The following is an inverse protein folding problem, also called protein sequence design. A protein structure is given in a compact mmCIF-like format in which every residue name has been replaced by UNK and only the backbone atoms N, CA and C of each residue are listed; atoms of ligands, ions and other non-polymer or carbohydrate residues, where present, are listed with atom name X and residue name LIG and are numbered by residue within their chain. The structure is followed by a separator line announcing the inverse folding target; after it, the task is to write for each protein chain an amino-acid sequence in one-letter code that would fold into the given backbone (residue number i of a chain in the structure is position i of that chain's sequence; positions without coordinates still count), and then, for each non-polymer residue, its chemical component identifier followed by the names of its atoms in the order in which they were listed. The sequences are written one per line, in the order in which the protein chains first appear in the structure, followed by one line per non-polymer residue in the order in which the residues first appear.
data_IF_981852450234
#
_entry.id   IF_981852450234
#
_cell.length_a   1.000
_cell.length_b   1.000
_cell.length_c   1.000
_cell.angle_alpha   90.00
_cell.angle_beta   90.00
_cell.angle_gamma   90.00
#
_symmetry.space_group_name_H-M   'P 1'
#
loop_
_entity.id
_entity.type
_entity.pdbx_description
1 polymer ?
#
# COMPACT_ATOMS: atom_id res chain seq x y z
N UNK A 1 2.27 -22.15 10.10
CA UNK A 1 1.38 -20.85 9.29
C UNK A 1 2.04 -19.72 10.15
N UNK A 2 1.49 -19.64 11.14
CA UNK A 2 1.53 -18.21 12.46
C UNK A 2 3.04 -18.59 12.37
N UNK A 3 3.90 -18.89 12.92
CA UNK A 3 4.94 -19.28 13.20
C UNK A 3 6.09 -18.15 11.53
N UNK A 4 5.98 -19.18 10.93
CA UNK A 4 6.75 -19.20 9.97
C UNK A 4 6.14 -16.81 9.05
N UNK A 5 4.86 -16.50 9.27
CA UNK A 5 4.94 -15.41 8.86
C UNK A 5 5.06 -14.97 10.20
N UNK A 6 5.64 -14.90 11.59
CA UNK A 6 6.09 -14.10 12.50
C UNK A 6 7.54 -13.85 12.68
N UNK A 7 8.19 -15.40 12.06
CA UNK A 7 9.54 -15.06 11.82
C UNK A 7 9.99 -14.44 10.34
N UNK A 8 9.32 -14.48 9.46
CA UNK A 8 9.31 -13.41 8.33
C UNK A 8 9.20 -11.71 8.70
N UNK A 9 8.03 -11.79 9.42
CA UNK A 9 8.40 -10.25 9.74
C UNK A 9 9.32 -9.69 10.98
N UNK A 10 9.69 -10.83 11.60
CA UNK A 10 10.72 -9.99 12.56
C UNK A 10 12.26 -10.20 11.75
N UNK A 11 11.74 -10.82 10.41
CA UNK A 11 13.47 -10.39 9.57
C UNK A 11 13.38 -9.07 9.25
N UNK A 12 11.94 -9.39 8.39
CA UNK A 12 11.94 -8.03 8.30
C UNK A 12 12.37 -6.41 8.61
N UNK A 13 11.62 -6.70 9.75
CA UNK A 13 11.45 -5.41 11.25
C UNK A 13 13.46 -5.29 11.00
N UNK A 14 13.81 -6.92 11.99
CA UNK A 14 15.34 -6.07 11.93
C UNK A 14 16.08 -5.63 10.53
N UNK A 15 15.73 -6.35 9.62
CA UNK A 15 16.39 -5.85 8.42
C UNK A 15 16.45 -4.56 8.23
N UNK A 16 15.19 -3.93 8.06
CA UNK A 16 14.78 -2.32 8.26
C UNK A 16 15.15 -1.12 9.35
N UNK A 17 15.22 -2.04 10.51
CA UNK A 17 15.85 -1.50 11.68
C UNK A 17 17.51 -1.24 11.08
N UNK A 18 18.24 -2.28 10.73
CA UNK A 18 19.56 -2.50 10.29
C UNK A 18 19.98 -1.45 9.15
N UNK A 19 18.97 -1.34 8.17
CA UNK A 19 19.17 -0.16 7.01
C UNK A 19 18.74 1.19 7.90
N UNK A 20 17.85 1.35 8.35
CA UNK A 20 17.62 2.56 9.26
C UNK A 20 19.09 3.17 9.86
N UNK A 21 19.68 2.24 10.77
CA UNK A 21 20.76 2.58 11.51
C UNK A 21 22.31 2.54 10.99
N UNK A 22 22.29 1.80 10.09
CA UNK A 22 23.48 2.43 8.62
C UNK A 22 23.59 3.01 7.89
N UNK A 23 22.17 3.69 7.98
CA UNK A 23 21.72 4.84 6.95
C UNK A 23 21.45 6.19 7.92
N UNK A 24 22.29 6.22 9.11
CA UNK A 24 21.77 7.22 9.98
C UNK A 24 22.10 9.08 9.85
N UNK A 25 22.90 9.07 8.51
CA UNK A 25 23.39 10.23 7.87
C UNK A 25 22.50 11.10 7.56
N UNK A 26 22.20 12.23 8.57
CA UNK A 26 21.04 12.84 8.95
C UNK A 26 21.20 13.95 7.34
N UNK A 27 19.72 14.09 6.57
CA UNK A 27 19.41 14.47 5.09
C UNK A 27 18.93 15.81 5.88
N UNK A 28 19.72 17.23 5.63
CA UNK A 28 18.89 18.20 6.09
C UNK A 28 17.64 18.42 5.33
N UNK A 29 16.51 18.83 5.67
CA UNK A 29 15.42 19.25 5.09
C UNK A 29 14.77 20.78 5.13
N UNK A 30 15.18 21.13 4.52
CA UNK A 30 14.16 22.98 4.94
C UNK A 30 13.31 22.96 3.71
N UNK A 31 12.28 23.44 4.79
CA UNK A 31 10.61 23.38 4.59
C UNK A 31 10.42 24.85 3.99
N UNK A 32 11.50 25.95 4.34
CA UNK A 32 11.42 27.16 4.68
C UNK A 32 10.70 27.91 5.59
N UNK A 33 10.01 27.06 6.35
CA UNK A 33 9.63 27.70 7.66
C UNK A 33 10.49 27.05 8.50
N UNK A 34 10.96 26.16 8.65
CA UNK A 34 11.55 24.88 9.75
C UNK A 34 12.68 23.98 8.80
N UNK A 35 13.68 23.97 9.43
CA UNK A 35 14.63 23.10 9.47
C UNK A 35 14.84 21.83 9.89
N UNK A 36 14.47 20.90 9.75
CA UNK A 36 14.34 19.33 9.99
C UNK A 36 15.17 18.59 9.79
N UNK A 37 16.12 17.90 10.41
CA UNK A 37 17.30 16.86 9.93
C UNK A 37 16.81 15.80 10.42
N UNK A 38 16.71 14.52 9.59
CA UNK A 38 16.44 13.37 9.53
C UNK A 38 17.10 12.35 9.02
N UNK A 39 17.30 11.12 9.44
CA UNK A 39 18.37 9.89 9.51
C UNK A 39 17.75 9.85 7.64
N UNK A 40 18.87 9.32 6.81
CA UNK A 40 18.63 8.81 5.47
C UNK A 40 17.28 7.82 5.42
N UNK A 41 18.62 6.83 5.85
CA UNK A 41 17.22 5.16 6.18
C UNK A 41 16.25 5.05 6.51
N UNK A 42 15.96 5.87 7.78
CA UNK A 42 14.52 6.52 8.55
C UNK A 42 13.42 7.13 6.98
N UNK A 43 13.57 8.17 6.84
CA UNK A 43 13.21 8.97 5.72
C UNK A 43 12.61 7.91 4.15
N UNK A 44 13.77 6.84 3.57
CA UNK A 44 13.60 5.95 2.54
C UNK A 44 12.27 5.16 3.28
N UNK A 45 12.81 4.79 4.33
CA UNK A 45 11.67 3.80 4.82
C UNK A 45 10.13 4.34 4.81
N UNK A 46 9.92 5.26 5.50
CA UNK A 46 8.62 6.41 5.28
C UNK A 46 8.30 6.69 4.03
N UNK A 47 8.94 7.20 3.28
CA UNK A 47 8.61 7.06 1.59
C UNK A 47 8.19 5.39 0.94
N UNK A 48 8.87 4.55 1.24
CA UNK A 48 8.47 3.29 0.95
C UNK A 48 7.68 2.95 1.15
N UNK A 49 7.26 3.27 2.85
CA UNK A 49 5.52 2.52 2.85
C UNK A 49 4.59 3.98 3.02
N UNK A 50 4.52 4.92 2.28
CA UNK A 50 3.81 6.02 1.76
C UNK A 50 3.41 5.20 0.87
N UNK A 51 4.35 5.42 -0.17
CA UNK A 51 4.34 4.58 -1.63
C UNK A 51 3.01 3.43 -1.67
N UNK A 52 3.53 2.08 -0.87
CA UNK A 52 3.09 1.02 -0.52
C UNK A 52 1.61 1.30 -0.23
N UNK A 53 1.41 1.99 1.01
CA UNK A 53 -0.25 2.68 1.49
C UNK A 53 -0.85 3.19 0.71
N UNK A 54 -0.20 3.91 -0.34
CA UNK A 54 -1.19 4.69 -1.42
C UNK A 54 -1.44 3.80 -2.41
N UNK A 55 -0.66 2.67 -3.02
CA UNK A 55 -0.28 1.72 -3.82
C UNK A 55 -1.38 0.72 -3.59
N UNK A 56 -1.54 0.03 -2.26
CA UNK A 56 -2.59 -0.28 -1.59
C UNK A 56 -3.80 -0.22 -2.19
N UNK A 57 -3.82 0.97 -1.81
CA UNK A 57 -5.24 2.06 -1.48
C UNK A 57 -5.77 2.05 -3.03
N UNK A 58 -4.65 2.75 -3.76
CA UNK A 58 -5.14 2.43 -5.21
C UNK A 58 -5.66 1.38 -5.75
N UNK A 59 -5.02 0.58 -5.50
CA UNK A 59 -5.08 -1.28 -6.16
C UNK A 59 -6.82 -1.53 -5.42
N UNK A 60 -6.78 -1.54 -3.87
CA UNK A 60 -7.79 -1.91 -3.76
C UNK A 60 -9.24 -1.02 -4.27
N UNK A 61 -9.23 0.52 -4.50
CA UNK A 61 -10.35 1.83 -5.30
C UNK A 61 -10.44 0.86 -6.90
N UNK A 62 -9.37 0.32 -6.87
CA UNK A 62 -9.63 0.27 -8.76
C UNK A 62 -10.59 -0.41 -8.79
N UNK A 63 -9.81 -2.05 -7.82
CA UNK A 63 -10.52 -3.46 -7.36
C UNK A 63 -11.71 -3.60 -7.67
N UNK A 64 -12.47 -2.63 -6.42
CA UNK A 64 -13.68 -2.18 -5.85
C UNK A 64 -14.68 -1.52 -6.92
N UNK A 65 -13.99 -1.04 -7.92
CA UNK A 65 -15.39 -0.62 -8.97
C UNK A 65 -15.23 -1.26 -10.23
N UNK A 66 -13.94 -2.44 -10.21
CA UNK A 66 -13.98 -3.39 -11.48
C UNK A 66 -15.69 -4.00 -10.74
N UNK A 67 -15.55 -5.04 -9.23
CA UNK A 67 -16.84 -5.47 -9.29
C UNK A 67 -17.99 -4.93 -9.11
N UNK A 68 -18.12 -3.68 -8.91
CA UNK A 68 -19.39 -3.02 -9.06
C UNK A 68 -19.81 -3.15 -10.43
N UNK A 69 -18.77 -2.85 -11.62
CA UNK A 69 -18.84 -3.05 -13.00
C UNK A 69 -19.61 -4.17 -13.22
N UNK A 70 -18.90 -5.54 -12.59
CA UNK A 70 -19.20 -6.59 -12.81
C UNK A 70 -21.02 -7.13 -12.66
N UNK A 71 -21.02 -6.71 -11.83
CA UNK A 71 -22.22 -6.72 -11.03
C UNK A 71 -23.35 -5.70 -11.27
N UNK A 72 -23.30 -4.98 -12.36
CA UNK A 72 -24.20 -3.93 -13.15
C UNK A 72 -24.29 -4.89 -14.39
N UNK A 73 -23.60 -5.84 -15.25
CA UNK A 73 -23.57 -6.05 -16.24
C UNK A 73 -24.49 -7.68 -15.99
N UNK A 74 -24.14 -8.50 -14.98
CA UNK A 74 -24.65 -9.48 -14.46
C UNK A 74 -26.39 -9.28 -14.39
N UNK A 75 -26.90 -8.00 -13.77
CA UNK A 75 -28.07 -7.58 -13.64
C UNK A 75 -28.80 -7.04 -14.59
N UNK A 76 -28.17 -6.48 -15.65
CA UNK A 76 -28.47 -6.28 -16.92
C UNK A 76 -28.73 -7.68 -18.03
N UNK A 77 -27.53 -8.57 -17.86
CA UNK A 77 -28.13 -9.56 -18.43
C UNK A 77 -29.31 -10.50 -18.15
N UNK A 78 -29.79 -10.84 -16.93
CA UNK A 78 -30.69 -10.95 -16.36
C UNK A 78 -31.86 -10.38 -16.69
N UNK A 79 -31.77 -9.23 -16.46
CA UNK A 79 -33.07 -8.54 -17.19
C UNK A 79 -33.57 -8.36 -18.86
N UNK A 80 -32.44 -8.83 -19.58
CA UNK A 80 -32.25 -8.75 -20.86
C UNK A 80 -32.82 -10.60 -20.64
N UNK A 81 -32.19 -11.54 -20.07
CA UNK A 81 -32.83 -12.86 -20.64
C UNK A 81 -34.38 -13.29 -19.81
N UNK A 82 -34.35 -12.31 -18.84
CA UNK A 82 -35.84 -12.64 -18.18
C UNK A 82 -36.93 -12.16 -19.33
N UNK A 83 -36.60 -11.15 -19.94
CA UNK A 83 -37.63 -10.67 -20.71
C UNK A 83 -37.80 -11.51 -21.99
N UNK A 84 -36.99 -12.04 -22.61
CA UNK A 84 -36.75 -13.41 -23.47
C UNK A 84 -37.34 -14.84 -23.48
N UNK A 85 -37.92 -14.95 -22.22
CA UNK A 85 -38.60 -16.24 -21.96
C UNK A 85 -40.13 -15.87 -21.75
N UNK A 86 -40.36 -14.83 -21.83
CA UNK A 86 -42.14 -13.99 -21.44
C UNK A 86 -42.45 -13.80 -23.26
#
# INVERSE_FOLDING_TARGET
MRLIAILFLLLFAAAGIVFGALNADLVPFDFGFARGSLPKGGTMLAFLLIGWVLGGLTAWVGTSFAHQRKRRRALGDRKVASAKTA
#
